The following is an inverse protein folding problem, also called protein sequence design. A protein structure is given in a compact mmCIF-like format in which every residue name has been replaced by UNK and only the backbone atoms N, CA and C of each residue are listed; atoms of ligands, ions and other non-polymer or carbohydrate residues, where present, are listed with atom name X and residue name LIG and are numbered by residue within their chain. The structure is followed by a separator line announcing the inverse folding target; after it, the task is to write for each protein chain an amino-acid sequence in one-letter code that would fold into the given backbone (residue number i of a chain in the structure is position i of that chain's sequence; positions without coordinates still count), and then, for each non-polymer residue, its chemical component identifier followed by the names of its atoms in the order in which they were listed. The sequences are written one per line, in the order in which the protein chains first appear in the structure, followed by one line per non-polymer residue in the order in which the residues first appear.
data_IF_452781103414
#
_entry.id   IF_452781103414
#
_cell.length_a   1.000
_cell.length_b   1.000
_cell.length_c   1.000
_cell.angle_alpha   90.00
_cell.angle_beta   90.00
_cell.angle_gamma   90.00
#
_symmetry.space_group_name_H-M   'P 1'
#
loop_
_entity.id
_entity.type
_entity.pdbx_description
1 polymer ?
#
# COMPACT_ATOMS: atom_id res chain seq x y z
N UNK A 1 -17.05 -1.57 -0.90
CA UNK A 1 -17.60 -0.24 0.27
C UNK A 1 -18.51 -1.04 1.10
N UNK A 2 -18.40 -0.72 2.40
CA UNK A 2 -19.44 -1.03 2.84
C UNK A 2 -20.56 0.45 3.61
N UNK A 3 -21.85 0.00 4.29
CA UNK A 3 -22.40 0.94 5.18
C UNK A 3 -22.37 1.13 5.97
N UNK A 4 -22.81 2.29 6.98
CA UNK A 4 -22.59 2.23 8.46
C UNK A 4 -23.05 0.96 9.51
N UNK A 5 -23.63 0.01 8.58
CA UNK A 5 -24.43 -0.99 9.28
C UNK A 5 -23.27 -1.94 8.96
N UNK A 6 -22.31 -2.16 8.09
CA UNK A 6 -20.91 -2.64 7.94
C UNK A 6 -21.65 -4.02 6.55
N UNK A 7 -22.83 -3.64 6.26
CA UNK A 7 -22.86 -4.54 4.93
C UNK A 7 -22.61 -3.68 3.65
N UNK A 8 -21.59 -4.90 2.70
CA UNK A 8 -21.73 -4.76 1.69
C UNK A 8 -22.03 -4.13 0.56
N UNK A 9 -22.38 -3.32 0.04
CA UNK A 9 -22.34 -2.61 -1.30
C UNK A 9 -22.22 -3.68 -2.56
N UNK A 10 -23.36 -3.73 -2.93
CA UNK A 10 -23.70 -4.87 -4.04
C UNK A 10 -22.56 -4.31 -5.31
N UNK A 11 -21.93 -5.43 -5.89
CA UNK A 11 -20.62 -5.51 -6.36
C UNK A 11 -19.76 -6.37 -6.65
N UNK A 12 -19.02 -7.36 -7.62
CA UNK A 12 -18.37 -8.42 -7.58
C UNK A 12 -16.87 -8.29 -7.07
N UNK A 13 -16.26 -6.97 -6.92
CA UNK A 13 -15.08 -6.98 -6.51
C UNK A 13 -15.14 -6.61 -4.96
N UNK A 14 -15.86 -6.19 -4.11
CA UNK A 14 -15.49 -6.03 -3.23
C UNK A 14 -15.25 -6.65 -1.67
N UNK A 15 -16.20 -7.90 -1.78
CA UNK A 15 -15.79 -8.52 -0.73
C UNK A 15 -14.73 -9.25 -1.28
N UNK A 16 -13.95 -9.54 -2.12
CA UNK A 16 -12.68 -10.32 -2.42
C UNK A 16 -11.38 -9.15 -3.00
N UNK A 17 -11.31 -8.03 -2.43
CA UNK A 17 -10.49 -7.61 -2.22
C UNK A 17 -9.86 -7.45 -0.55
N UNK A 18 -8.76 -7.87 -0.60
CA UNK A 18 -7.72 -8.11 0.80
C UNK A 18 -7.01 -7.36 1.23
N UNK A 19 -6.57 -6.28 0.07
CA UNK A 19 -5.55 -5.03 0.65
C UNK A 19 -5.99 -4.18 1.75
N UNK A 20 -7.46 -4.20 2.07
CA UNK A 20 -7.76 -3.41 3.25
C UNK A 20 -7.88 -3.49 4.31
N UNK A 21 -7.53 -4.92 4.51
CA UNK A 21 -7.32 -5.66 5.78
C UNK A 21 -6.25 -5.60 6.66
N UNK A 22 -4.73 -4.76 6.63
CA UNK A 22 -4.31 -4.44 7.45
C UNK A 22 -4.34 -3.00 7.80
N UNK A 23 -5.78 -2.23 7.17
CA UNK A 23 -5.83 -0.89 7.46
C UNK A 23 -5.82 -0.61 9.22
N UNK A 24 -6.83 -1.22 9.55
CA UNK A 24 -7.03 -0.78 11.20
C UNK A 24 -5.57 -0.79 12.25
N UNK A 25 -4.64 -2.07 11.62
CA UNK A 25 -3.28 -1.72 11.93
C UNK A 25 -2.81 -0.57 12.01
N UNK A 26 -2.47 0.05 10.56
CA UNK A 26 -1.74 1.05 10.30
C UNK A 26 -2.53 2.40 11.40
N UNK A 27 -4.26 2.17 11.01
CA UNK A 27 -4.73 3.45 12.08
C UNK A 27 -4.26 3.61 13.54
N UNK A 28 -4.41 2.69 13.86
CA UNK A 28 -3.93 1.99 15.18
C UNK A 28 -2.06 2.52 16.10
N UNK A 29 -1.26 2.37 14.48
CA UNK A 29 0.14 2.86 14.75
C UNK A 29 -0.13 4.15 15.16
N UNK A 30 -0.46 4.65 13.49
CA UNK A 30 -0.98 6.12 14.08
C UNK A 30 -1.54 6.80 15.34
N UNK A 31 -2.17 6.55 15.84
CA UNK A 31 -2.77 6.79 16.90
C UNK A 31 -1.46 6.87 18.01
N UNK A 32 -0.77 5.66 18.06
CA UNK A 32 -0.13 5.37 19.12
C UNK A 32 1.16 6.38 19.06
N UNK A 33 2.15 6.67 17.98
CA UNK A 33 2.42 7.67 17.47
C UNK A 33 2.36 8.57 17.97
N UNK A 34 0.72 9.43 17.96
CA UNK A 34 0.35 10.33 18.94
C UNK A 34 0.27 10.47 19.85
N UNK A 35 0.08 9.09 20.62
CA UNK A 35 -0.59 8.98 21.48
C UNK A 35 0.21 7.71 22.45
N UNK A 36 1.36 7.46 22.58
CA UNK A 36 2.02 6.34 23.48
C UNK A 36 1.77 5.97 24.68
N UNK A 37 0.11 5.78 24.88
CA UNK A 37 -0.53 5.15 25.93
C UNK A 37 -0.54 4.42 26.11
N UNK A 38 -1.08 3.29 27.44
CA UNK A 38 -1.72 2.09 27.68
C UNK A 38 -3.10 2.30 27.36
N UNK A 39 -3.69 3.72 27.90
CA UNK A 39 -5.31 4.06 27.19
C UNK A 39 -5.21 3.56 25.72
N UNK A 40 -4.36 4.34 24.93
CA UNK A 40 -4.37 3.97 23.04
C UNK A 40 -4.66 2.26 23.03
N UNK A 41 -3.53 1.74 23.50
CA UNK A 41 -3.45 0.29 23.22
C UNK A 41 -4.68 -0.62 23.49
N UNK A 42 -5.16 -0.20 24.67
CA UNK A 42 -6.19 -0.83 24.87
C UNK A 42 -7.46 -0.87 24.27
N UNK A 43 -7.53 0.82 23.67
CA UNK A 43 -8.89 1.20 23.17
C UNK A 43 -8.78 0.32 21.43
N UNK A 44 -7.27 -0.01 20.95
CA UNK A 44 -7.26 -0.73 19.68
C UNK A 44 -7.21 -2.15 19.83
N UNK A 45 -6.92 -2.75 21.19
CA UNK A 45 -6.64 -4.00 21.27
C UNK A 45 -7.57 -5.31 20.59
N UNK A 46 -8.99 -5.09 20.61
CA UNK A 46 -9.78 -5.54 20.28
C UNK A 46 -9.96 -5.61 18.09
N UNK A 47 -9.66 -4.15 17.97
CA UNK A 47 -9.15 -4.36 16.05
C UNK A 47 -8.12 -4.87 16.19
N UNK A 48 -6.71 -5.33 16.84
CA UNK A 48 -5.76 -5.15 16.29
C UNK A 48 -5.59 -7.10 16.26
N UNK A 49 -6.64 -7.65 17.64
CA UNK A 49 -6.39 -8.91 17.11
C UNK A 49 -7.37 -9.80 16.53
N UNK A 50 -8.61 -8.77 16.70
CA UNK A 50 -9.63 -9.51 15.60
C UNK A 50 -9.02 -8.94 14.08
N UNK A 51 -8.44 -8.55 13.62
CA UNK A 51 -7.52 -8.22 12.07
C UNK A 51 -6.37 -9.19 12.05
N UNK A 52 -5.64 -9.01 12.68
CA UNK A 52 -4.64 -10.12 12.84
C UNK A 52 -4.91 -11.67 12.63
N UNK A 53 -5.98 -12.21 13.64
CA UNK A 53 -6.65 -13.29 13.90
C UNK A 53 -7.33 -13.15 11.96
N UNK A 54 -7.65 -12.34 11.96
CA UNK A 54 -8.59 -13.04 10.46
C UNK A 54 -7.52 -12.88 9.42
N UNK A 55 -6.20 -12.35 9.56
CA UNK A 55 -5.37 -12.15 8.39
C UNK A 55 -4.43 -13.88 8.61
N UNK A 56 -4.03 -14.24 9.24
CA UNK A 56 -3.61 -15.36 9.66
C UNK A 56 -4.53 -16.49 9.49
N UNK A 57 -5.68 -16.15 9.59
CA UNK A 57 -7.03 -17.61 9.34
C UNK A 57 -6.79 -17.49 7.63
N UNK A 58 -6.98 -16.43 7.30
CA UNK A 58 -6.83 -16.27 5.80
C UNK A 58 -5.86 -16.73 4.71
N UNK A 59 -4.89 -17.12 5.57
CA UNK A 59 -3.34 -17.35 4.73
C UNK A 59 -3.14 -18.32 4.60
N UNK A 60 -3.49 -19.52 3.73
CA UNK A 60 -3.49 -20.69 3.55
C UNK A 60 -2.22 -21.54 3.04
N UNK A 61 -1.62 -22.51 4.37
CA UNK A 61 -0.79 -23.59 4.26
C UNK A 61 -0.35 -24.36 3.11
N UNK A 62 0.66 -23.82 2.42
CA UNK A 62 0.40 -24.75 0.84
C UNK A 62 1.59 -25.88 1.36
N UNK A 63 1.34 -27.20 1.71
CA UNK A 63 1.98 -28.62 1.80
C UNK A 63 2.87 -28.60 0.87
N UNK A 64 2.51 -27.97 -0.81
CA UNK A 64 4.07 -28.68 -1.78
C UNK A 64 5.03 -27.69 -1.75
N UNK A 65 4.67 -26.21 -1.74
CA UNK A 65 5.58 -25.29 -1.38
C UNK A 65 6.10 -25.01 -0.02
N UNK A 66 5.71 -25.53 1.05
CA UNK A 66 6.13 -25.21 2.38
C UNK A 66 5.96 -23.87 2.99
N UNK A 67 5.13 -23.19 2.41
CA UNK A 67 4.73 -21.41 2.64
C UNK A 67 3.30 -21.29 2.75
N UNK A 68 2.98 -20.05 3.49
CA UNK A 68 1.48 -19.59 3.60
C UNK A 68 1.40 -18.72 2.21
N UNK A 69 0.18 -19.44 1.46
CA UNK A 69 -0.39 -18.21 0.04
C UNK A 69 -1.80 -17.50 0.20
N UNK A 70 -1.91 -16.20 0.00
CA UNK A 70 -2.45 -15.66 -0.48
C UNK A 70 -3.34 -15.42 -1.71
N UNK A 71 -4.60 -16.64 -1.99
CA UNK A 71 -4.71 -17.41 -2.62
C UNK A 71 -7.00 -17.01 -2.80
N UNK A 72 -6.57 -17.63 -4.21
CA UNK A 72 -8.68 -17.65 -4.36
C UNK A 72 -9.53 -17.59 -3.84
N UNK A 73 -10.64 -17.26 -3.48
CA UNK A 73 -11.01 -16.37 -4.40
C UNK A 73 -10.66 -14.80 -4.32
N UNK A 74 -9.57 -14.06 -4.78
CA UNK A 74 -8.96 -12.68 -4.08
C UNK A 74 -9.17 -11.40 -5.53
N UNK A 75 -9.45 -10.66 -5.56
CA UNK A 75 -8.65 -9.89 -6.45
C UNK A 75 -7.05 -8.94 -5.80
N UNK A 76 -6.26 -8.62 -6.72
CA UNK A 76 -5.46 -7.58 -6.24
C UNK A 76 -6.12 -6.45 -6.07
N UNK A 77 -4.92 -5.32 -5.28
CA UNK A 77 -5.56 -3.96 -4.80
C UNK A 77 -5.67 -3.08 -6.98
N UNK A 78 -5.02 -3.90 -7.52
CA UNK A 78 -5.47 -3.11 -9.21
C UNK A 78 -6.50 -3.47 -9.69
N UNK A 79 -7.48 -4.42 -9.23
CA UNK A 79 -9.06 -4.50 -9.18
C UNK A 79 -9.19 -5.01 -10.85
N UNK A 80 -8.02 -5.41 -11.49
CA UNK A 80 -8.11 -5.99 -12.75
C UNK A 80 -7.57 -7.25 -13.03
N UNK A 81 -7.39 -8.18 -12.20
CA UNK A 81 -6.79 -9.68 -11.63
C UNK A 81 -8.19 -10.62 -11.85
N UNK A 82 -8.04 -11.53 -12.46
CA UNK A 82 -8.97 -12.54 -12.41
C UNK A 82 -9.18 -13.45 -10.50
N UNK A 83 -10.64 -13.40 -10.11
CA UNK A 83 -10.29 -13.67 -8.79
C UNK A 83 -10.12 -14.99 -8.54
N UNK A 84 -10.47 -15.95 -9.46
CA UNK A 84 -10.00 -17.74 -9.44
C UNK A 84 -8.60 -17.72 -9.51
N UNK A 85 -7.65 -16.89 -10.02
CA UNK A 85 -6.64 -17.30 -10.30
C UNK A 85 -5.30 -16.75 -9.87
N UNK A 86 -6.14 -15.48 -9.16
CA UNK A 86 -5.01 -14.95 -8.97
C UNK A 86 -4.05 -15.59 -6.95
N UNK A 87 -3.08 -15.33 -6.92
CA UNK A 87 -2.47 -15.64 -6.37
C UNK A 87 -1.20 -15.21 -5.76
N UNK A 88 -0.87 -14.88 -4.43
CA UNK A 88 0.26 -14.14 -4.08
C UNK A 88 0.63 -12.57 -4.73
N UNK A 89 -0.30 -11.85 -4.58
CA UNK A 89 0.54 -10.04 -5.04
C UNK A 89 1.44 -10.01 -4.04
N UNK A 90 1.74 -9.02 -5.29
CA UNK A 90 3.13 -9.02 -4.46
C UNK A 90 3.07 -7.70 -3.10
N UNK A 91 1.73 -6.55 -3.37
CA UNK A 91 1.65 -5.67 -2.57
C UNK A 91 0.84 -6.13 -0.93
N UNK A 92 -0.23 -6.91 -1.33
CA UNK A 92 -1.01 -7.80 -0.32
C UNK A 92 0.30 -8.81 0.55
N UNK A 93 0.75 -8.94 -0.10
CA UNK A 93 2.15 -9.95 0.73
C UNK A 93 2.92 -9.44 1.36
N UNK A 94 3.47 -7.60 1.03
CA UNK A 94 4.27 -6.87 1.44
C UNK A 94 3.47 -6.47 2.96
N UNK A 95 2.11 -5.91 2.56
CA UNK A 95 1.40 -5.50 3.31
C UNK A 95 0.78 -6.57 4.77
N UNK A 96 0.49 -7.27 4.20
CA UNK A 96 0.31 -8.69 5.06
C UNK A 96 1.42 -8.94 6.45
N UNK A 97 2.57 -8.96 5.73
CA UNK A 97 3.98 -8.56 6.53
C UNK A 97 3.78 -7.87 7.92
N UNK A 98 3.73 -6.75 7.08
CA UNK A 98 3.89 -5.61 7.64
C UNK A 98 2.49 -5.45 9.02
N UNK A 99 1.43 -5.93 8.76
CA UNK A 99 0.41 -5.61 9.38
C UNK A 99 0.50 -6.69 10.44
N UNK A 100 0.80 -8.11 10.23
CA UNK A 100 1.30 -8.82 11.30
C UNK A 100 2.18 -8.42 12.10
N UNK A 101 3.29 -7.91 11.53
CA UNK A 101 4.33 -7.36 12.45
C UNK A 101 3.81 -6.33 13.45
N UNK A 102 3.04 -5.19 12.93
CA UNK A 102 2.47 -4.02 13.69
C UNK A 102 1.58 -4.88 14.89
N UNK A 103 0.70 -5.83 14.27
CA UNK A 103 -0.30 -6.43 15.72
C UNK A 103 0.97 -7.51 16.76
N UNK A 104 2.00 -8.33 16.26
CA UNK A 104 3.00 -8.75 17.24
C UNK A 104 3.47 -7.52 18.30
N UNK A 105 3.65 -6.14 17.72
CA UNK A 105 4.65 -5.10 18.40
C UNK A 105 2.84 -4.57 19.48
N UNK A 106 1.91 -4.66 19.16
CA UNK A 106 0.94 -4.12 19.51
C UNK A 106 0.74 -4.62 21.05
N UNK A 107 1.18 -6.14 20.49
CA UNK A 107 0.95 -7.39 22.03
C UNK A 107 1.87 -6.92 22.73
N UNK A 108 2.97 -6.92 22.32
CA UNK A 108 4.12 -6.50 22.90
C UNK A 108 4.22 -5.51 24.02
N UNK A 109 3.90 -4.17 23.37
CA UNK A 109 3.37 -3.27 23.89
C UNK A 109 2.12 -3.25 25.11
N UNK A 110 1.40 -4.05 25.06
CA UNK A 110 0.28 -4.33 26.06
C UNK A 110 0.90 -4.92 27.28
N UNK A 111 2.09 -5.74 27.10
CA UNK A 111 2.60 -6.49 27.67
C UNK A 111 2.07 -8.12 27.64
N UNK A 112 1.44 -8.04 26.57
CA UNK A 112 0.67 -9.99 26.70
C UNK A 112 1.30 -10.40 25.47
N UNK A 113 1.05 -11.84 25.29
CA UNK A 113 1.68 -13.15 24.47
C UNK A 113 1.17 -12.88 23.22
N UNK A 114 2.06 -12.70 22.23
CA UNK A 114 2.05 -12.92 21.05
C UNK A 114 1.23 -14.03 20.49
N UNK A 115 -0.09 -14.14 19.68
CA UNK A 115 -0.28 -15.46 19.62
C UNK A 115 0.63 -16.22 18.42
N UNK A 116 0.93 -17.35 18.49
CA UNK A 116 2.01 -18.14 17.71
C UNK A 116 1.90 -17.56 16.19
N UNK A 117 0.62 -17.81 16.07
CA UNK A 117 -0.38 -18.31 14.44
C UNK A 117 0.19 -17.09 13.71
N UNK A 118 0.23 -16.08 14.51
CA UNK A 118 0.69 -14.40 13.50
C UNK A 118 1.93 -14.39 13.18
N UNK A 119 2.91 -14.87 13.83
CA UNK A 119 4.01 -15.03 13.76
C UNK A 119 4.55 -16.26 12.75
N UNK A 120 3.73 -17.56 12.93
CA UNK A 120 3.91 -18.44 12.17
C UNK A 120 3.59 -18.33 10.92
N UNK A 121 2.30 -17.39 10.31
CA UNK A 121 2.19 -17.13 9.01
C UNK A 121 3.07 -15.96 8.50
N UNK A 122 3.30 -14.75 9.48
CA UNK A 122 3.95 -14.04 9.01
C UNK A 122 5.52 -14.45 8.41
N UNK A 123 6.18 -15.22 9.23
CA UNK A 123 7.58 -15.75 9.01
C UNK A 123 7.50 -16.76 7.41
N UNK A 124 6.55 -17.26 7.57
CA UNK A 124 6.34 -18.59 6.31
C UNK A 124 5.14 -17.94 4.80
N UNK A 125 5.34 -17.03 4.98
CA UNK A 125 4.87 -15.95 3.80
C UNK A 125 5.13 -16.39 2.85
N UNK A 126 4.26 -16.53 1.58
CA UNK A 126 5.16 -16.50 -0.13
C UNK A 126 6.21 -15.41 -0.16
N UNK A 127 7.39 -15.51 -0.83
CA UNK A 127 8.39 -14.79 -1.41
C UNK A 127 7.37 -13.92 -2.28
N UNK A 128 7.88 -12.37 -2.52
CA UNK A 128 7.27 -11.50 -3.58
C UNK A 128 7.67 -12.24 -4.84
N UNK A 129 6.56 -12.25 -5.58
CA UNK A 129 7.24 -12.45 -6.75
C UNK A 129 7.77 -11.84 -7.40
N UNK A 130 8.96 -12.61 -7.93
CA UNK A 130 9.72 -12.06 -9.60
C UNK A 130 10.44 -12.23 -10.63
N UNK A 131 10.20 -11.34 -11.72
CA UNK A 131 10.52 -11.67 -13.07
C UNK A 131 11.73 -11.00 -12.71
N UNK A 132 12.99 -11.13 -14.02
CA UNK A 132 14.12 -10.72 -14.62
C UNK A 132 14.04 -9.52 -14.01
N UNK A 133 14.38 -9.29 -12.92
CA UNK A 133 15.05 -8.31 -11.81
C UNK A 133 13.78 -7.02 -11.50
N UNK A 134 12.21 -7.33 -11.75
CA UNK A 134 10.89 -6.56 -11.12
C UNK A 134 10.08 -7.59 -10.71
N UNK A 135 9.60 -6.62 -9.71
CA UNK A 135 8.08 -7.58 -9.25
C UNK A 135 7.09 -7.77 -10.28
N UNK A 136 6.21 -8.96 -10.27
CA UNK A 136 5.27 -9.47 -10.52
C UNK A 136 3.93 -8.62 -9.65
N UNK A 137 2.85 -8.08 -10.31
CA UNK A 137 1.55 -7.69 -9.63
C UNK A 137 0.91 -8.84 -8.61
N UNK A 138 1.10 -10.25 -9.17
CA UNK A 138 0.79 -11.69 -8.77
C UNK A 138 1.57 -12.34 -9.28
N UNK A 139 1.60 -13.59 -8.54
CA UNK A 139 3.02 -15.05 -8.95
C UNK A 139 2.30 -15.64 -10.02
N UNK A 140 0.59 -15.60 -10.57
CA UNK A 140 0.10 -16.64 -11.44
C UNK A 140 0.13 -15.51 -12.58
N UNK A 141 0.65 -14.55 -12.51
CA UNK A 141 0.78 -13.54 -13.97
C UNK A 141 1.61 -14.10 -14.92
N UNK A 142 1.26 -13.89 -16.30
CA UNK A 142 2.46 -14.49 -16.89
C UNK A 142 4.03 -13.17 -17.08
N UNK A 143 4.87 -13.96 -17.07
CA UNK A 143 6.12 -12.98 -17.32
C UNK A 143 6.27 -12.17 -18.07
N UNK A 144 5.57 -12.19 -19.38
CA UNK A 144 5.46 -11.13 -20.08
C UNK A 144 4.35 -9.97 -20.21
N UNK A 145 3.93 -9.59 -19.13
CA UNK A 145 2.95 -8.85 -18.80
C UNK A 145 3.24 -7.32 -19.03
N UNK A 146 3.92 -7.10 -18.38
CA UNK A 146 4.77 -5.50 -19.15
C UNK A 146 4.32 -5.23 -20.10
N UNK A 147 4.28 -5.91 -21.37
CA UNK A 147 3.63 -5.83 -22.66
C UNK A 147 2.27 -6.17 -22.98
N UNK A 148 1.28 -6.50 -22.18
CA UNK A 148 0.30 -6.42 -22.43
C UNK A 148 -0.82 -5.22 -21.50
N UNK A 149 -1.30 -4.64 -22.70
CA UNK A 149 -2.19 -3.52 -21.97
C UNK A 149 -2.95 -3.94 -20.87
N UNK A 150 -3.30 -5.33 -21.14
CA UNK A 150 -4.78 -5.90 -19.98
C UNK A 150 -4.40 -6.50 -18.92
N UNK A 151 -2.67 -6.17 -18.39
CA UNK A 151 -1.98 -5.80 -17.11
C UNK A 151 -1.21 -4.88 -16.70
N UNK A 152 -1.25 -3.42 -17.28
CA UNK A 152 -0.88 -2.33 -17.60
C UNK A 152 -1.53 -1.20 -17.45
N UNK A 153 -2.97 -1.18 -17.38
CA UNK A 153 -3.81 -0.74 -16.97
C UNK A 153 -4.52 -0.43 -15.67
N UNK A 154 -5.47 0.76 -15.63
CA UNK A 154 -5.47 0.63 -13.74
C UNK A 154 -4.79 1.05 -13.10
N UNK A 155 -4.32 0.94 -11.62
CA UNK A 155 -3.84 1.02 -10.82
C UNK A 155 -2.50 0.50 -10.44
N UNK A 156 -1.17 1.14 -10.44
CA UNK A 156 0.44 1.35 -10.70
C UNK A 156 0.73 0.23 -9.17
N UNK A 157 -0.03 -0.53 -8.67
CA UNK A 157 0.68 -0.95 -7.05
C UNK A 157 1.95 -1.57 -6.72
N UNK A 158 2.47 -2.02 -7.79
CA UNK A 158 3.46 -2.30 -7.66
C UNK A 158 4.77 -1.23 -7.39
N UNK A 159 4.07 0.35 -7.49
CA UNK A 159 5.03 1.16 -6.59
C UNK A 159 4.58 1.28 -5.06
N UNK A 160 3.90 0.75 -4.62
CA UNK A 160 3.19 0.67 -3.36
C UNK A 160 4.11 -0.03 -2.36
N UNK A 161 4.66 -0.96 -3.21
CA UNK A 161 5.70 -1.91 -2.05
C UNK A 161 6.57 -0.97 -1.72
N UNK A 162 7.21 -0.04 -1.93
CA UNK A 162 8.32 0.93 -1.58
C UNK A 162 7.74 2.62 -2.05
N UNK A 163 6.73 2.82 -1.08
CA UNK A 163 5.90 4.44 -1.54
C UNK A 163 5.10 4.24 -0.61
N UNK A 164 3.89 3.54 -0.74
CA UNK A 164 2.67 3.71 0.26
C UNK A 164 3.64 2.75 1.27
N UNK A 165 3.83 1.39 1.18
CA UNK A 165 4.66 0.83 2.17
C UNK A 165 5.84 1.65 2.48
N UNK A 166 6.62 1.11 3.98
CA UNK A 166 7.89 1.72 4.27
C UNK A 166 8.40 -0.13 3.57
N UNK A 167 10.14 -0.08 3.47
CA UNK A 167 10.67 -1.43 3.44
C UNK A 167 9.87 -2.16 4.13
N UNK A 168 9.18 -3.41 3.86
CA UNK A 168 8.88 -4.50 4.23
C UNK A 168 9.68 -5.74 4.29
N UNK A 169 10.08 -6.70 5.51
CA UNK A 169 10.95 -7.70 5.44
C UNK A 169 10.74 -8.46 4.02
N UNK A 170 11.66 -9.24 3.80
CA UNK A 170 11.70 -9.71 2.00
C UNK A 170 11.66 -8.48 0.72
N UNK A 171 11.76 -7.38 1.26
CA UNK A 171 11.84 -6.60 -0.05
C UNK A 171 12.89 -6.22 0.10
N UNK A 172 13.42 -6.29 -1.89
CA UNK A 172 14.77 -5.91 -2.01
C UNK A 172 14.37 -4.33 -2.55
N UNK A 173 15.48 -3.65 -1.85
CA UNK A 173 15.16 -2.45 -2.75
C UNK A 173 15.82 -1.69 -4.21
N UNK A 174 16.76 -2.69 -4.65
CA UNK A 174 17.06 -2.54 -6.01
C UNK A 174 15.86 -2.94 -7.00
N UNK A 175 15.31 -3.84 -6.83
CA UNK A 175 14.16 -4.51 -7.06
C UNK A 175 13.31 -3.81 -7.25
N UNK A 176 12.71 -3.08 -6.22
CA UNK A 176 11.70 -2.06 -6.11
C UNK A 176 11.98 -1.00 -6.51
N UNK A 177 13.20 -0.59 -6.96
CA UNK A 177 13.42 0.79 -7.67
C UNK A 177 13.71 0.47 -9.26
N UNK A 178 13.89 -0.76 -9.67
CA UNK A 178 13.45 -1.24 -10.63
C UNK A 178 12.45 -1.56 -11.47
N UNK A 179 11.40 -1.73 -10.50
CA UNK A 179 9.85 -1.87 -10.79
C UNK A 179 9.22 -0.90 -11.09
N UNK A 180 9.75 0.37 -10.24
CA UNK A 180 9.26 1.71 -10.27
C UNK A 180 9.67 2.27 -11.36
N UNK A 181 11.24 2.23 -12.00
CA UNK A 181 11.57 2.61 -12.96
C UNK A 181 10.63 1.93 -14.23
N UNK A 182 10.35 1.03 -14.63
CA UNK A 182 9.03 -0.06 -15.40
C UNK A 182 7.90 0.47 -15.44
N UNK A 183 7.14 0.78 -14.14
CA UNK A 183 5.74 1.57 -14.00
C UNK A 183 6.07 2.65 -14.97
N UNK A 184 7.07 3.40 -14.34
CA UNK A 184 7.03 4.65 -15.21
C UNK A 184 7.31 4.64 -16.42
N UNK A 185 7.81 3.89 -16.96
CA UNK A 185 8.00 3.52 -18.78
C UNK A 185 6.83 3.12 -19.35
N UNK A 186 6.34 2.13 -18.56
CA UNK A 186 5.45 1.31 -19.39
C UNK A 186 3.26 1.17 -18.98
N UNK A 187 3.32 1.61 -17.64
CA UNK A 187 2.39 1.93 -17.10
C UNK A 187 1.18 3.11 -18.41
N UNK A 188 0.06 2.86 -18.56
CA UNK A 188 -0.67 3.18 -19.19
C UNK A 188 -1.17 4.98 -18.59
N UNK A 189 -0.31 5.97 -18.25
CA UNK A 189 -0.49 6.77 -17.53
C UNK A 189 -2.54 7.02 -17.52
N UNK A 190 -2.78 7.35 -18.92
CA UNK A 190 -4.37 7.69 -19.11
C UNK A 190 -5.16 6.62 -18.46
N UNK A 191 -4.87 5.75 -18.01
CA UNK A 191 -5.36 4.96 -17.29
C UNK A 191 -5.85 5.40 -15.72
N UNK A 192 -4.53 5.70 -14.79
CA UNK A 192 -4.68 5.95 -13.92
C UNK A 192 -5.42 7.13 -13.22
N UNK A 193 -5.87 7.23 -11.81
CA UNK A 193 -6.83 7.97 -10.95
C UNK A 193 -6.57 7.86 -9.59
N UNK A 194 -7.74 8.87 -9.16
CA UNK A 194 -7.72 9.00 -7.73
C UNK A 194 -5.95 8.70 -7.02
N UNK A 195 -5.82 8.46 -6.12
CA UNK A 195 -5.00 8.14 -5.18
C UNK A 195 -3.49 7.37 -6.15
N UNK A 196 -3.66 7.25 -6.91
CA UNK A 196 -2.91 6.49 -7.99
C UNK A 196 -1.45 7.48 -8.34
N UNK A 197 -1.41 8.66 -8.62
CA UNK A 197 -0.58 9.59 -9.03
C UNK A 197 0.28 10.02 -7.20
N UNK A 198 -0.39 10.17 -6.30
CA UNK A 198 -0.27 9.85 -5.07
C UNK A 198 1.31 9.08 -4.18
N UNK A 199 0.91 7.82 -5.37
CA UNK A 199 1.61 6.69 -5.00
C UNK A 199 2.67 6.76 -5.70
N UNK A 200 2.76 7.23 -6.69
CA UNK A 200 3.81 7.39 -7.97
C UNK A 200 4.69 8.26 -7.10
N UNK A 201 4.15 9.38 -6.79
CA UNK A 201 4.52 10.40 -5.69
C UNK A 201 5.53 10.10 -4.64
N UNK A 202 5.05 9.07 -3.56
CA UNK A 202 5.75 8.96 -2.73
C UNK A 202 6.79 7.48 -3.32
N UNK A 203 6.52 7.02 -3.78
CA UNK A 203 7.66 5.65 -4.29
C UNK A 203 8.96 6.93 -5.05
N UNK A 204 8.77 7.44 -5.52
CA UNK A 204 9.68 8.00 -6.29
C UNK A 204 10.46 9.22 -4.89
N UNK A 205 9.37 9.72 -4.21
CA UNK A 205 10.26 10.81 -3.23
C UNK A 205 11.18 9.13 -2.61
N UNK A 206 10.62 7.95 -1.93
CA UNK A 206 11.61 7.48 -1.44
C UNK A 206 12.69 6.48 -1.89
N UNK A 207 13.04 6.72 -3.61
CA UNK A 207 13.71 6.01 -4.31
C UNK A 207 14.91 7.13 -4.52
N UNK A 208 14.87 8.24 -4.11
CA UNK A 208 15.67 9.60 -4.14
C UNK A 208 15.18 10.68 -5.55
N UNK A 209 14.07 10.21 -6.39
CA UNK A 209 13.81 10.80 -7.21
C UNK A 209 12.86 12.35 -7.13
N UNK A 210 13.21 12.90 -6.50
CA UNK A 210 12.61 14.21 -5.56
C UNK A 210 11.65 15.10 -7.27
N UNK A 211 12.38 15.63 -8.16
CA UNK A 211 12.02 15.93 -9.42
C UNK A 211 10.63 15.03 -10.02
N UNK A 212 11.09 13.66 -10.10
CA UNK A 212 9.56 13.00 -10.22
C UNK A 212 8.45 12.93 -9.25
N UNK A 213 8.67 13.09 -8.14
CA UNK A 213 7.94 13.13 -6.85
C UNK A 213 6.71 14.05 -7.15
N UNK A 214 7.34 15.56 -7.05
CA UNK A 214 6.67 16.67 -7.43
C UNK A 214 6.08 16.89 -9.05
N UNK A 215 6.41 16.01 -10.03
CA UNK A 215 5.91 15.84 -11.58
C UNK A 215 4.95 15.28 -11.30
N UNK A 216 5.13 14.38 -10.60
CA UNK A 216 3.46 13.26 -10.07
C UNK A 216 2.28 13.53 -9.84
N UNK A 217 2.98 15.10 -9.11
CA UNK A 217 1.99 15.73 -8.02
C UNK A 217 1.43 16.68 -9.29
N UNK A 218 1.89 17.06 -9.94
CA UNK A 218 1.90 18.25 -10.60
C UNK A 218 1.17 17.29 -12.36
N UNK A 219 1.00 16.41 -12.51
CA UNK A 219 1.00 15.43 -13.80
C UNK A 219 -0.55 16.34 -14.36
N UNK A 220 -0.40 16.61 -15.68
CA UNK A 220 -1.27 16.99 -16.95
C UNK A 220 -3.08 15.71 -16.28
N UNK A 221 -2.94 14.65 -15.86
CA UNK A 221 -3.68 13.61 -15.93
C UNK A 221 -4.12 13.79 -14.39
N UNK A 222 -3.62 14.74 -13.44
CA UNK A 222 -4.34 14.79 -11.88
C UNK A 222 -4.70 16.33 -11.91
N UNK A 223 -6.38 16.44 -12.52
CA UNK A 223 -7.13 17.60 -12.57
C UNK A 223 -7.58 18.03 -11.61
N UNK A 224 -8.03 18.74 -11.50
CA UNK A 224 -9.19 19.74 -10.20
C UNK A 224 -10.38 20.40 -10.55
N UNK A 225 -11.51 19.90 -9.95
CA UNK A 225 -12.76 20.87 -10.21
C UNK A 225 -12.55 22.19 -9.53
N UNK A 226 -13.61 22.87 -9.71
CA UNK A 226 -13.54 24.48 -9.13
C UNK A 226 -13.85 24.87 -7.45
N UNK A 227 -13.72 23.53 -6.85
CA UNK A 227 -13.72 23.92 -5.61
C UNK A 227 -12.11 22.71 -5.14
N UNK A 228 -11.77 22.55 -5.93
CA UNK A 228 -9.98 22.10 -5.57
C UNK A 228 -10.07 20.37 -5.27
N UNK A 229 -10.94 19.60 -6.11
CA UNK A 229 -10.98 18.25 -5.43
C UNK A 229 -10.76 17.82 -6.75
N UNK A 230 -9.46 16.67 -6.73
CA UNK A 230 -9.30 15.68 -7.56
C UNK A 230 -10.47 15.34 -8.37
N UNK A 231 -10.41 15.32 -9.79
CA UNK A 231 -10.96 14.66 -10.54
C UNK A 231 -10.73 13.49 -10.71
N UNK A 232 -12.03 12.86 -10.26
CA UNK A 232 -11.90 10.87 -11.10
C UNK A 232 -12.58 11.01 -11.91
N UNK A 233 -12.40 9.25 -12.30
CA UNK A 233 -12.96 9.06 -14.16
C UNK A 233 -14.25 8.79 -13.99
N UNK A 234 -14.55 8.31 -15.04
CA UNK A 234 -15.96 7.53 -15.42
C UNK A 234 -16.51 6.58 -14.50
N UNK A 235 -15.40 5.65 -13.73
CA UNK A 235 -15.79 4.60 -12.76
C UNK A 235 -16.47 5.07 -11.67
N UNK A 236 -15.47 5.63 -11.38
CA UNK A 236 -15.89 6.99 -10.06
C UNK A 236 -16.05 7.99 -9.86
N UNK A 237 -17.44 8.84 -9.45
CA UNK A 237 -17.86 10.12 -9.21
C UNK A 237 -16.79 10.89 -8.37
N UNK A 238 -16.47 12.44 -9.12
CA UNK A 238 -16.50 13.28 -7.97
C UNK A 238 -17.44 13.97 -7.12
N UNK A 239 -17.20 14.26 -5.84
CA UNK A 239 -15.80 14.26 -4.94
C UNK A 239 -15.33 12.31 -4.79
N UNK A 240 -13.86 12.26 -4.86
CA UNK A 240 -13.49 10.96 -4.79
C UNK A 240 -12.08 10.89 -3.40
N UNK A 241 -12.82 10.81 -2.28
CA UNK A 241 -11.90 11.18 -1.17
C UNK A 241 -10.26 10.37 -1.04
N UNK A 242 -10.35 9.31 -1.27
CA UNK A 242 -9.27 8.38 -1.61
C UNK A 242 -8.00 9.43 -2.49
N UNK A 243 -8.30 10.16 -3.49
CA UNK A 243 -7.63 10.80 -4.32
C UNK A 243 -7.00 12.50 -3.48
N UNK A 244 -8.12 12.88 -2.82
CA UNK A 244 -7.66 13.92 -1.88
C UNK A 244 -6.73 13.33 -0.73
N UNK A 245 -7.60 12.82 0.00
CA UNK A 245 -6.65 11.87 1.08
C UNK A 245 -5.15 11.75 0.80
N UNK A 246 -4.90 11.04 -0.81
CA UNK A 246 -3.24 10.60 -0.99
C UNK A 246 -2.51 11.77 -1.22
N UNK A 247 -3.49 12.57 -1.88
CA UNK A 247 -2.40 14.08 -2.31
C UNK A 247 -1.81 14.48 -1.16
N UNK A 248 -2.81 14.73 -0.23
CA UNK A 248 -2.70 15.55 1.51
C UNK A 248 -1.51 14.55 1.93
N UNK A 249 -1.59 13.47 2.07
CA UNK A 249 -0.89 12.59 2.67
C UNK A 249 1.24 12.25 1.74
N UNK A 250 0.74 12.59 0.83
CA UNK A 250 1.95 12.72 -0.28
C UNK A 250 2.91 13.61 -0.15
N UNK A 251 2.27 15.10 -0.04
CA UNK A 251 2.52 15.79 0.36
C UNK A 251 3.25 16.04 1.91
N UNK A 252 2.49 15.47 2.83
CA UNK A 252 2.82 15.27 4.38
C UNK A 252 4.34 14.71 4.26
N UNK A 253 4.37 13.37 3.35
CA UNK A 253 5.38 12.67 3.60
C UNK A 253 6.50 13.11 2.86
N UNK A 254 6.41 13.71 1.83
CA UNK A 254 7.63 14.27 0.95
C UNK A 254 8.30 15.41 1.71
N UNK A 255 7.54 16.62 2.89
CA UNK A 255 7.64 17.25 2.95
C UNK A 255 8.31 17.04 5.05
N UNK A 256 7.46 16.32 5.50
CA UNK A 256 7.97 15.75 6.70
C UNK A 256 8.97 14.51 7.00
N UNK A 257 8.78 13.85 6.06
CA UNK A 257 9.59 12.71 6.05
C UNK A 257 9.08 11.32 6.45
N UNK A 258 9.45 10.32 6.24
CA UNK A 258 9.37 9.04 6.58
C UNK A 258 10.03 8.52 7.78
N UNK A 259 9.63 7.21 8.00
CA UNK A 259 10.76 6.65 9.47
C UNK A 259 12.17 6.18 8.56
N UNK A 260 13.37 6.56 9.07
CA UNK A 260 14.57 6.23 8.43
C UNK A 260 14.89 7.52 6.88
N UNK A 261 14.49 8.68 7.17
CA UNK A 261 14.52 9.47 6.28
C UNK A 261 15.45 10.24 7.01
N UNK A 262 16.20 11.32 6.21
CA UNK A 262 17.37 12.00 6.68
C UNK A 262 17.23 13.46 5.95
N UNK A 263 17.63 14.28 6.66
CA UNK A 263 17.01 15.84 5.85
C UNK A 263 15.71 16.37 5.93
N UNK A 264 16.22 17.61 5.25
CA UNK A 264 14.43 18.31 5.62
C UNK A 264 13.85 18.22 4.84
N UNK A 265 12.79 18.32 4.38
CA UNK A 265 11.69 17.89 3.24
C UNK A 265 12.18 16.82 2.30
N UNK A 266 12.49 15.50 2.77
CA UNK A 266 13.43 14.83 2.09
C UNK A 266 13.17 14.24 0.51
N UNK A 267 11.40 14.70 0.35
CA UNK A 267 11.12 14.25 -0.72
C UNK A 267 10.72 15.27 -1.97
N UNK A 268 11.08 16.81 -1.45
CA UNK A 268 11.15 17.97 -2.48
C UNK A 268 13.10 17.70 -2.29
N UNK A 269 12.97 18.57 -4.41
CA UNK A 269 14.43 18.98 -4.94
C UNK A 269 14.66 20.19 -3.93
N UNK A 270 15.75 19.97 -3.87
CA UNK A 270 16.77 20.83 -2.79
C UNK A 270 16.89 22.35 -3.70
N UNK A 271 17.43 21.97 -5.01
CA UNK A 271 18.04 23.05 -5.79
C UNK A 271 16.91 23.66 -6.37
N UNK A 272 16.10 23.22 -6.91
CA UNK A 272 14.59 24.17 -7.27
C UNK A 272 13.35 24.74 -6.20
N UNK A 273 13.23 23.75 -4.97
CA UNK A 273 12.31 24.41 -4.09
C UNK A 273 13.12 24.90 -2.76
N UNK A 274 12.17 25.64 -2.08
CA UNK A 274 12.58 26.19 -0.87
C UNK A 274 11.20 26.03 -0.06
N UNK A 275 11.23 24.68 0.36
CA UNK A 275 10.05 23.97 1.41
C UNK A 275 10.02 24.68 2.85
N UNK A 276 8.99 24.63 3.36
CA UNK A 276 8.25 25.29 5.02
C UNK A 276 7.31 24.79 4.87
N UNK A 277 7.48 23.87 5.83
CA UNK A 277 5.95 23.08 6.80
C UNK A 277 6.01 23.71 8.40
N UNK A 278 5.19 23.32 9.14
CA UNK A 278 5.31 22.74 10.34
C UNK A 278 3.89 22.29 11.26
N UNK A 279 4.30 21.71 11.86
CA UNK A 279 3.08 20.72 12.86
C UNK A 279 2.78 19.21 11.86
N UNK A 280 3.93 18.60 10.74
CA UNK A 280 3.84 17.38 10.68
C UNK A 280 4.17 16.33 11.12
N UNK A 281 3.82 15.05 11.17
CA UNK A 281 4.21 14.24 12.00
C UNK A 281 4.95 13.26 10.48
N UNK A 282 5.71 12.52 11.02
CA UNK A 282 6.74 11.55 9.70
C UNK A 282 5.77 10.62 9.39
N UNK A 283 5.19 10.23 8.70
CA UNK A 283 4.91 9.04 7.88
C UNK A 283 5.81 7.72 8.28
N UNK A 284 4.88 6.47 8.18
CA UNK A 284 5.48 5.16 8.11
C UNK A 284 6.24 5.30 6.86
#
# INVERSE_FOLDING_TARGET
MTDPSGRSSPGDINNLLIWQQPHPLIFAQYEYRASPTMETLRKWEDAVRETANWMADFAWYNESTGVYDLGPPLYDVSEDSGPNVTVNPAFELAYWRLGLGYAEEWMKNLGEEVPSSWTVVKDNLASLPVNNGTYKVYETIGDDFWTDPAHIFFHPTLVGLYGWLPETEGLNLTIAKATAEKVREYWIVTYIWGWDFSMLAMSSARNGEAEDAVDWLLHPHLNFDDVGMPLSNVRVATPYFPGAGGLLYAVVMMAGGWDGSEGDAPGFPKDSWVVRYEGLSRAL
#
